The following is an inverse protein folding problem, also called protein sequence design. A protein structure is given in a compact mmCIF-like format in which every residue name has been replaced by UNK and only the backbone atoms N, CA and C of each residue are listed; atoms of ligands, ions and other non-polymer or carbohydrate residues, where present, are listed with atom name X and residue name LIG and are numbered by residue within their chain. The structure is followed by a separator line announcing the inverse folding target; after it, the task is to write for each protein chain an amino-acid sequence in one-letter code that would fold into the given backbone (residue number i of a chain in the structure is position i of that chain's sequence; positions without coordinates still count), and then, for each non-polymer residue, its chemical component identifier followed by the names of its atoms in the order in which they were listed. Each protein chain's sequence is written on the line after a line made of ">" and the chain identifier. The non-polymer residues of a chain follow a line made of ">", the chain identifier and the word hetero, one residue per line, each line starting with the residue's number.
data_IF_191229757448
#
_entry.id   IF_191229757448
#
_cell.length_a   1.000
_cell.length_b   1.000
_cell.length_c   1.000
_cell.angle_alpha   90.00
_cell.angle_beta   90.00
_cell.angle_gamma   90.00
#
_symmetry.space_group_name_H-M   'P 1'
#
loop_
_entity.id
_entity.type
_entity.pdbx_description
1 polymer ?
#
# COMPACT_ATOMS: atom_id res chain seq x y z
N UNK A 1 0.85 30.29 -9.20
CA UNK A 1 0.37 29.00 -9.49
C UNK A 1 -0.44 28.71 -7.76
N UNK A 2 -1.88 28.04 -8.58
CA UNK A 2 -2.58 27.71 -6.99
C UNK A 2 -1.72 26.13 -6.86
N UNK A 3 -0.84 26.22 -5.43
CA UNK A 3 -0.23 25.36 -4.80
C UNK A 3 -1.38 24.21 -3.96
N UNK A 4 -1.38 22.94 -4.68
CA UNK A 4 -2.07 21.84 -4.32
C UNK A 4 -1.16 21.12 -3.35
N UNK A 5 -1.61 20.91 -1.95
CA UNK A 5 -0.95 19.44 -1.11
C UNK A 5 -1.60 18.22 -1.56
N UNK A 6 -1.22 17.36 -1.64
CA UNK A 6 -1.76 15.30 -0.81
C UNK A 6 -2.13 15.24 0.25
N UNK A 7 -3.45 14.75 0.64
CA UNK A 7 -3.65 14.49 1.75
C UNK A 7 -3.60 12.75 1.61
N UNK A 8 -2.85 12.35 2.13
CA UNK A 8 -2.97 10.31 1.59
C UNK A 8 -3.15 10.51 3.03
N UNK A 9 -4.10 8.86 2.89
CA UNK A 9 -4.21 7.69 4.11
C UNK A 9 -4.49 6.40 4.01
N UNK A 10 -3.81 5.66 5.51
CA UNK A 10 -3.56 4.13 5.00
C UNK A 10 -5.48 3.91 5.04
N UNK A 11 -5.74 2.95 4.39
CA UNK A 11 -7.10 2.67 3.92
C UNK A 11 -6.89 0.67 3.71
N UNK A 12 -8.39 0.47 4.18
CA UNK A 12 -8.63 -0.90 3.34
C UNK A 12 -7.45 -2.07 4.35
N UNK A 13 -7.85 -1.31 5.45
CA UNK A 13 -6.53 -2.45 6.90
C UNK A 13 -7.81 -3.40 7.50
N UNK A 14 -8.82 -3.25 7.21
CA UNK A 14 -10.28 -3.81 7.90
C UNK A 14 -9.68 -5.11 7.45
N UNK A 15 -9.92 -6.83 8.28
CA UNK A 15 -9.51 -7.68 7.87
C UNK A 15 -11.35 -8.70 8.25
N UNK A 16 -12.00 -9.13 7.13
CA UNK A 16 -13.05 -10.02 7.97
C UNK A 16 -13.69 -9.13 9.19
N UNK A 17 -13.37 -9.83 10.39
CA UNK A 17 -14.50 -9.40 11.78
C UNK A 17 -13.81 -7.98 12.38
N UNK A 18 -11.97 -8.15 12.15
CA UNK A 18 -11.53 -7.58 12.27
C UNK A 18 -11.82 -5.74 11.78
N UNK A 19 -12.38 -4.78 12.18
CA UNK A 19 -12.46 -3.71 11.83
C UNK A 19 -11.08 -2.65 12.26
N UNK A 20 -10.68 -2.02 11.26
CA UNK A 20 -9.94 -0.77 11.71
C UNK A 20 -9.77 0.27 10.63
N UNK A 21 -10.21 1.41 11.11
CA UNK A 21 -10.48 2.74 10.51
C UNK A 21 -11.65 3.04 10.54
N UNK A 22 -12.03 4.18 9.93
CA UNK A 22 -13.14 4.46 9.09
C UNK A 22 -13.21 5.40 7.55
N UNK A 23 -12.77 4.31 6.83
CA UNK A 23 -12.78 4.50 5.89
C UNK A 23 -13.91 5.17 4.59
N UNK A 24 -15.09 5.06 4.81
CA UNK A 24 -16.35 5.35 4.45
C UNK A 24 -16.49 7.42 4.82
N UNK A 25 -15.74 7.05 5.79
CA UNK A 25 -15.78 8.54 6.34
C UNK A 25 -15.22 10.01 6.33
N UNK A 26 -13.70 9.14 5.72
CA UNK A 26 -12.20 9.87 5.73
C UNK A 26 -12.33 9.63 4.12
N UNK A 27 -12.87 8.83 2.94
CA UNK A 27 -12.38 8.88 1.60
C UNK A 27 -12.39 10.00 1.45
N UNK A 28 -14.04 10.78 1.37
CA UNK A 28 -14.38 12.17 0.48
C UNK A 28 -13.25 13.67 0.76
N UNK A 29 -12.20 13.45 2.24
CA UNK A 29 -11.55 14.52 2.26
C UNK A 29 -10.03 14.02 2.03
N UNK A 30 -9.80 13.22 1.24
CA UNK A 30 -8.23 12.05 0.69
C UNK A 30 -8.14 12.54 -0.68
N UNK A 31 -6.85 12.73 -0.56
CA UNK A 31 -6.54 12.84 -2.12
C UNK A 31 -6.03 11.53 -2.61
N UNK A 32 -5.23 10.95 -2.41
CA UNK A 32 -4.48 9.78 -2.19
C UNK A 32 -4.66 8.73 -0.95
N UNK A 33 -4.55 6.95 -1.39
CA UNK A 33 -4.83 6.32 -0.35
C UNK A 33 -3.94 5.47 -0.45
N UNK A 34 -3.55 4.68 0.31
CA UNK A 34 -2.74 3.02 0.70
C UNK A 34 -4.01 2.03 0.66
N UNK A 35 -3.81 1.19 -0.01
CA UNK A 35 -4.47 0.22 0.07
C UNK A 35 -3.60 -0.96 0.94
N UNK A 36 -4.43 -1.41 1.91
CA UNK A 36 -3.87 -2.79 2.46
C UNK A 36 -3.55 -4.20 1.38
N UNK A 37 -2.48 -4.98 1.50
CA UNK A 37 -2.30 -5.77 0.31
C UNK A 37 -2.38 -7.17 0.83
N UNK A 38 -3.11 -7.40 2.05
CA UNK A 38 -3.87 -9.03 2.80
C UNK A 38 -2.69 -9.55 3.80
N UNK A 39 -1.57 -8.73 3.94
CA UNK A 39 -0.44 -9.22 4.38
C UNK A 39 -0.56 -8.68 6.24
N UNK A 40 -0.78 -7.42 6.28
CA UNK A 40 -1.09 -6.44 7.80
C UNK A 40 -2.38 -6.38 7.74
N UNK A 41 -3.14 -5.98 6.60
CA UNK A 41 -4.68 -6.18 6.88
C UNK A 41 -5.27 -5.98 5.52
N UNK A 42 -6.56 -6.12 5.14
CA UNK A 42 -7.25 -5.56 4.07
C UNK A 42 -7.49 -7.58 3.33
N UNK A 43 -8.28 -7.78 3.34
CA UNK A 43 -9.30 -9.24 2.73
C UNK A 43 -9.24 -9.05 1.85
N UNK A 44 -10.11 -9.97 0.73
CA UNK A 44 -10.25 -9.64 -0.72
C UNK A 44 -11.28 -8.82 -0.89
N UNK A 45 -12.44 -9.02 -0.41
CA UNK A 45 -13.53 -7.92 -0.34
C UNK A 45 -13.45 -6.48 0.52
N UNK A 46 -12.79 -6.58 1.20
CA UNK A 46 -12.45 -5.20 2.29
C UNK A 46 -11.12 -4.47 1.22
N UNK A 47 -10.43 -5.13 -0.20
CA UNK A 47 -9.27 -4.27 -0.85
C UNK A 47 -10.38 -3.94 -2.16
N UNK A 48 -11.28 -4.59 -3.08
CA UNK A 48 -12.03 -4.27 -3.53
C UNK A 48 -13.27 -3.69 -3.21
N UNK A 49 -14.08 -3.10 -2.13
CA UNK A 49 -14.43 -2.18 -1.40
C UNK A 49 -13.84 -0.91 -1.48
N UNK A 50 -12.82 -1.00 -0.76
CA UNK A 50 -12.07 0.03 -0.83
C UNK A 50 -11.25 1.03 -1.95
N UNK A 51 -11.25 -0.35 -2.78
CA UNK A 51 -10.87 0.59 -4.48
C UNK A 51 -12.08 0.94 -5.17
N UNK A 52 -13.21 0.69 -4.94
CA UNK A 52 -14.69 0.83 -5.65
C UNK A 52 -14.87 2.43 -4.78
N UNK A 53 -14.66 2.66 -3.24
CA UNK A 53 -14.98 3.73 -2.70
C UNK A 53 -14.20 4.64 -2.91
N UNK A 54 -12.72 4.48 -3.02
CA UNK A 54 -11.72 5.60 -3.82
C UNK A 54 -11.83 6.05 -4.85
N UNK A 55 -12.14 5.08 -5.93
CA UNK A 55 -12.48 5.98 -7.25
C UNK A 55 -14.36 6.75 -7.56
N UNK A 56 -15.39 6.14 -6.87
CA UNK A 56 -16.40 6.73 -6.24
C UNK A 56 -15.74 8.25 -5.84
N UNK A 57 -14.85 8.64 -5.13
CA UNK A 57 -14.61 9.89 -4.31
C UNK A 57 -13.41 10.57 -5.55
N UNK A 58 -12.80 10.03 -6.20
CA UNK A 58 -11.84 10.53 -7.41
C UNK A 58 -10.32 10.34 -6.37
N UNK A 59 -10.52 9.74 -5.65
CA UNK A 59 -9.28 9.76 -4.65
C UNK A 59 -8.28 8.35 -5.80
N UNK A 60 -6.91 8.93 -5.76
CA UNK A 60 -6.33 7.96 -6.30
C UNK A 60 -5.53 6.90 -5.29
N UNK A 61 -5.14 5.92 -6.26
CA UNK A 61 -5.11 4.24 -5.59
C UNK A 61 -3.63 3.93 -5.31
N UNK A 62 -3.09 3.62 -3.92
CA UNK A 62 -1.54 3.08 -3.98
C UNK A 62 -1.58 1.97 -3.68
N UNK A 63 -0.98 0.99 -3.46
CA UNK A 63 -0.59 0.12 -2.66
C UNK A 63 -0.08 0.41 -1.38
N UNK A 64 -0.15 -1.32 -0.18
CA UNK A 64 0.16 -0.52 1.13
C UNK A 64 0.61 -1.95 1.67
N UNK A 65 1.87 -2.24 0.72
CA UNK A 65 2.85 -3.85 1.05
C UNK A 65 3.32 -3.84 2.46
N UNK A 66 2.86 -4.66 2.89
CA UNK A 66 3.90 -5.13 4.31
C UNK A 66 4.74 -6.54 4.46
N UNK A 67 5.46 -6.72 5.70
CA UNK A 67 6.10 -7.98 5.75
C UNK A 67 4.68 -9.29 6.25
N UNK A 68 4.73 -10.40 5.96
CA UNK A 68 3.56 -10.59 5.81
C UNK A 68 3.45 -10.95 7.91
N UNK A 69 2.43 -9.86 8.75
CA UNK A 69 2.27 -10.15 9.71
C UNK A 69 0.80 -9.56 10.32
N UNK A 70 -0.02 -10.52 10.18
CA UNK A 70 -1.35 -10.18 10.32
C UNK A 70 -1.55 -9.87 11.48
N UNK A 71 -1.19 -10.54 12.50
CA UNK A 71 -1.56 -10.33 14.08
C UNK A 71 -1.08 -8.97 14.76
N UNK A 72 0.68 -9.03 14.31
CA UNK A 72 1.16 -7.76 14.24
C UNK A 72 0.96 -6.55 13.52
N UNK A 73 -0.06 -6.68 12.95
CA UNK A 73 -0.88 -5.42 12.21
C UNK A 73 0.67 -5.00 10.90
N UNK A 74 1.79 -5.79 10.47
CA UNK A 74 2.46 -5.62 9.74
C UNK A 74 3.88 -4.55 10.61
N UNK A 75 3.82 -4.77 12.29
CA UNK A 75 4.67 -3.67 12.94
C UNK A 75 5.61 -4.06 13.54
N UNK A 76 5.67 -5.38 13.83
CA UNK A 76 6.68 -6.36 14.21
C UNK A 76 8.02 -6.59 13.52
N UNK A 77 9.17 -6.20 13.50
CA UNK A 77 10.38 -6.26 13.07
C UNK A 77 10.39 -7.89 12.71
N UNK A 78 10.35 -8.46 11.73
CA UNK A 78 10.76 -9.44 11.69
C UNK A 78 12.04 -9.18 10.64
N UNK A 79 12.87 -10.69 10.71
CA UNK A 79 14.14 -11.02 9.88
C UNK A 79 13.78 -11.83 8.98
N UNK A 80 14.15 -10.91 7.93
CA UNK A 80 13.64 -11.16 6.00
C UNK A 80 14.84 -10.94 5.06
N UNK A 81 15.49 -11.77 4.74
CA UNK A 81 16.22 -11.43 3.43
C UNK A 81 15.66 -10.36 2.31
N UNK A 82 16.50 -10.29 1.47
CA UNK A 82 16.20 -9.35 0.31
C UNK A 82 15.73 -9.35 -0.53
N UNK A 83 15.36 -10.97 -1.23
CA UNK A 83 14.83 -12.03 -1.62
C UNK A 83 13.45 -12.07 -0.99
N UNK A 84 13.22 -12.46 0.10
CA UNK A 84 11.88 -12.59 0.72
C UNK A 84 10.99 -10.81 0.40
N UNK A 85 11.96 -9.93 0.58
CA UNK A 85 11.38 -8.32 0.66
C UNK A 85 10.56 -8.34 -1.09
N UNK A 86 11.89 -8.68 -1.68
CA UNK A 86 11.68 -8.69 -3.04
C UNK A 86 9.86 -9.54 -3.62
N UNK A 87 10.34 -10.83 -3.40
CA UNK A 87 8.90 -11.71 -3.35
C UNK A 87 7.70 -10.81 -2.51
N UNK A 88 7.93 -10.81 -1.70
CA UNK A 88 6.62 -9.78 -0.90
C UNK A 88 6.16 -9.04 -1.75
N UNK A 89 7.10 -8.21 -2.08
CA UNK A 89 6.36 -6.82 -2.90
C UNK A 89 5.82 -6.98 -4.44
N UNK A 90 6.56 -8.02 -4.76
CA UNK A 90 6.31 -8.67 -5.81
C UNK A 90 4.38 -9.10 -6.01
N UNK A 91 4.51 -9.73 -5.26
CA UNK A 91 3.18 -10.73 -5.17
C UNK A 91 2.06 -9.41 -4.86
N UNK A 92 2.26 -8.18 -3.41
CA UNK A 92 1.21 -7.70 -2.87
C UNK A 92 0.88 -6.45 -3.90
N UNK A 93 2.19 -5.98 -4.69
CA UNK A 93 1.81 -4.82 -5.54
C UNK A 93 1.29 -5.55 -7.00
N UNK A 94 1.47 -6.35 -7.63
CA UNK A 94 1.03 -6.86 -8.67
C UNK A 94 -0.76 -7.52 -8.53
N UNK A 95 -0.73 -8.10 -7.36
CA UNK A 95 -2.14 -8.28 -6.92
C UNK A 95 -3.31 -7.11 -6.68
N UNK A 96 -2.86 -5.72 -6.47
CA UNK A 96 -3.07 -4.35 -6.28
C UNK A 96 -3.24 -3.96 -7.77
N UNK A 97 -2.03 -4.19 -8.33
CA UNK A 97 -2.39 -3.87 -10.10
C UNK A 97 -3.74 -4.32 -10.65
N UNK A 98 -3.64 -5.99 -10.65
CA UNK A 98 -4.51 -6.74 -11.41
C UNK A 98 -6.31 -6.55 -10.90
N UNK A 99 -5.89 -5.60 -9.77
CA UNK A 99 -7.81 -5.76 -8.75
C UNK A 99 -7.56 -4.44 -9.35
N UNK A 100 -6.95 -3.37 -9.68
CA UNK A 100 -7.35 -1.70 -9.75
C UNK A 100 -7.69 -1.84 -11.25
N UNK A 101 -6.47 -2.34 -11.80
CA UNK A 101 -6.93 -2.74 -13.46
C UNK A 101 -8.23 -2.99 -13.83
N UNK A 102 -8.62 -4.28 -13.15
CA UNK A 102 -9.82 -5.04 -13.29
C UNK A 102 -11.25 -4.17 -12.93
N UNK A 103 -11.48 -2.77 -12.26
CA UNK A 103 -12.04 -1.74 -12.08
C UNK A 103 -12.07 -1.19 -12.64
N UNK A 104 -11.20 -1.14 -13.52
CA UNK A 104 -11.22 0.06 -14.68
C UNK A 104 -10.25 1.27 -14.53
N UNK A 105 -9.44 1.31 -13.90
CA UNK A 105 -8.45 2.05 -13.34
C UNK A 105 -7.19 1.19 -13.24
N UNK A 106 -5.85 2.31 -12.68
CA UNK A 106 -4.50 2.33 -12.89
C UNK A 106 -4.12 2.10 -11.01
N UNK A 107 -3.09 1.84 -10.58
CA UNK A 107 -2.48 1.73 -9.22
C UNK A 107 -1.36 3.20 -9.73
N UNK A 108 -1.38 3.96 -9.10
CA UNK A 108 -0.78 5.26 -8.87
C UNK A 108 0.38 5.62 -8.38
N UNK A 109 0.89 4.70 -7.18
CA UNK A 109 1.59 4.49 -6.75
C UNK A 109 2.10 3.47 -5.58
N UNK A 110 3.02 3.19 -4.44
CA UNK A 110 3.32 2.62 -3.48
C UNK A 110 3.48 3.31 -2.33
N UNK A 111 3.39 3.12 -1.01
CA UNK A 111 3.49 3.26 0.65
C UNK A 111 4.15 1.80 1.14
N UNK A 112 4.99 1.76 1.21
CA UNK A 112 5.91 0.34 2.31
C UNK A 112 5.05 0.87 3.82
N UNK A 113 4.42 -0.48 4.44
CA UNK A 113 3.58 -0.27 5.71
C UNK A 113 4.36 -0.51 6.53
N UNK A 114 4.55 -0.05 7.81
CA UNK A 114 4.80 -0.35 9.06
C UNK A 114 6.35 -1.14 9.45
N UNK A 115 6.88 -1.95 9.80
CA UNK A 115 7.81 -2.61 9.86
C UNK A 115 9.15 -2.22 8.49
N UNK A 116 8.50 -2.68 7.43
CA UNK A 116 9.02 -2.59 6.55
C UNK A 116 9.55 -0.62 6.06
N UNK A 117 8.82 0.15 6.09
CA UNK A 117 8.74 1.15 6.31
C UNK A 117 9.79 1.72 6.95
N UNK A 118 9.90 1.53 8.22
CA UNK A 118 10.90 1.83 9.37
C UNK A 118 12.39 1.65 8.97
N UNK A 119 12.11 -0.18 8.44
CA UNK A 119 13.18 -0.66 8.03
C UNK A 119 13.93 -0.07 7.05
N UNK A 120 13.85 0.43 6.04
CA UNK A 120 14.06 1.15 5.06
C UNK A 120 14.52 2.31 5.01
N UNK A 121 13.83 2.86 6.14
CA UNK A 121 14.36 4.37 7.08
C UNK A 121 15.89 4.36 7.19
N UNK A 122 16.26 2.73 7.79
CA UNK A 122 17.51 2.38 8.19
C UNK A 122 18.54 2.08 7.81
N UNK A 123 18.29 1.37 6.53
CA UNK A 123 18.58 0.18 5.90
C UNK A 123 18.86 0.95 4.64
N UNK A 124 20.08 1.13 4.06
CA UNK A 124 20.14 1.76 2.35
C UNK A 124 19.87 0.93 1.37
N UNK A 125 20.11 -0.97 2.06
CA UNK A 125 20.27 -2.22 0.94
C UNK A 125 18.97 -2.34 1.11
N UNK A 126 18.13 -2.29 2.16
CA UNK A 126 16.60 -2.66 2.15
C UNK A 126 15.44 -1.42 1.24
N UNK A 127 16.13 -0.06 1.25
CA UNK A 127 15.48 0.71 0.85
C UNK A 127 15.69 0.51 -0.74
N UNK A 128 16.96 -0.22 -1.32
CA UNK A 128 17.21 0.16 -3.02
C UNK A 128 16.78 -1.28 -2.84
N UNK A 129 16.38 -2.33 -2.61
CA UNK A 129 15.79 -3.51 -2.80
C UNK A 129 14.19 -3.20 -3.07
N UNK A 130 13.80 -2.42 -2.46
CA UNK A 130 12.38 -1.69 -2.38
C UNK A 130 12.20 -0.77 -3.96
N UNK A 131 13.23 -0.05 -3.79
CA UNK A 131 13.24 0.78 -4.96
C UNK A 131 13.34 -0.26 -5.95
N UNK A 132 14.52 -0.59 -6.29
CA UNK A 132 14.49 -1.59 -7.71
C UNK A 132 13.48 -2.15 -7.67
N UNK A 133 12.58 -3.38 -6.69
CA UNK A 133 11.76 -4.02 -7.32
C UNK A 133 10.19 -3.35 -7.17
N UNK A 134 9.61 -1.97 -7.14
CA UNK A 134 9.10 -1.07 -7.63
C UNK A 134 8.93 -1.03 -8.80
N UNK A 135 10.28 -0.32 -8.91
CA UNK A 135 10.85 0.30 -10.75
C UNK A 135 10.64 -1.01 -11.48
N UNK A 136 11.11 -2.10 -11.42
CA UNK A 136 11.27 -3.27 -11.87
C UNK A 136 9.37 -3.54 -12.33
N UNK A 137 8.21 -3.47 -11.51
CA UNK A 137 7.71 -4.02 -11.88
C UNK A 137 6.59 -3.09 -12.69
N UNK A 138 6.98 -1.62 -12.41
CA UNK A 138 6.30 -0.69 -13.13
C UNK A 138 7.05 0.66 -13.04
N UNK A 139 7.80 1.35 -13.80
CA UNK A 139 8.99 2.42 -13.57
C UNK A 139 7.74 3.54 -13.40
N UNK A 140 6.56 3.58 -13.91
CA UNK A 140 5.48 4.71 -13.39
C UNK A 140 5.31 5.19 -11.70
N UNK A 141 5.02 4.19 -11.11
CA UNK A 141 4.62 3.98 -10.12
C UNK A 141 5.76 4.94 -9.32
N UNK A 142 4.93 5.81 -8.28
CA UNK A 142 5.46 6.60 -7.49
C UNK A 142 5.76 6.10 -6.49
N UNK A 143 6.87 6.43 -5.98
CA UNK A 143 7.47 5.74 -4.21
C UNK A 143 6.56 6.75 -3.17
N UNK A 144 6.05 6.70 -2.18
CA UNK A 144 5.71 7.21 -1.13
C UNK A 144 6.67 6.54 0.22
N UNK A 145 7.71 7.42 0.71
CA UNK A 145 8.45 7.46 1.50
C UNK A 145 9.28 8.56 2.36
N UNK A 146 9.68 8.52 3.49
CA UNK A 146 10.31 9.08 4.22
C UNK A 146 11.21 10.28 3.60
N UNK A 147 11.03 11.94 3.83
CA UNK A 147 11.72 12.27 3.31
C UNK A 147 12.74 13.08 4.58
#
# INVERSE_FOLDING_TARGET
>A
MKKYIDLNCDMGESFYERKVGNDELIMPFITSCNIACGFHGGDPETIIKTINLALSNNVKVGAHPSLYDLEGFGRRKLEVSHNEIRSLLIYQISTLIGITSFLGSKLHHVKVHGALYNMASLDDEIAKTIVKTIHDIDPNLKLYGPS
#
